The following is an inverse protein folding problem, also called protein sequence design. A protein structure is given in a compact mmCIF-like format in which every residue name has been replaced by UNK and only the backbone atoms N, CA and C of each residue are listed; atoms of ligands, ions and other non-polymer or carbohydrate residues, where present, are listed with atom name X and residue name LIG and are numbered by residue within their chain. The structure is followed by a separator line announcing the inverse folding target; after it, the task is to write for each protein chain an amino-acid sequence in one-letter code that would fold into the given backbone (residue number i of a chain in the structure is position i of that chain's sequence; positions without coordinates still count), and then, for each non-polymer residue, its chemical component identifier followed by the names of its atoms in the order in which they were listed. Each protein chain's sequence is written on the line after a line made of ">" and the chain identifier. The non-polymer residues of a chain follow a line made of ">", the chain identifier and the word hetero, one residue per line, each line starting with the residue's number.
data_IF_114733803998
#
_entry.id   IF_114733803998
#
_cell.length_a   1.000
_cell.length_b   1.000
_cell.length_c   1.000
_cell.angle_alpha   90.00
_cell.angle_beta   90.00
_cell.angle_gamma   90.00
#
_symmetry.space_group_name_H-M   'P 1'
#
loop_
_entity.id
_entity.type
_entity.pdbx_description
1 polymer ?
#
# COMPACT_ATOMS: atom_id res chain seq x y z
N UNK A 1 51.08 -11.69 2.41
CA UNK A 1 50.46 -12.57 1.10
C UNK A 1 49.16 -12.75 1.59
N UNK A 2 47.93 -11.65 0.22
CA UNK A 2 46.22 -11.64 0.90
C UNK A 2 46.08 -12.98 0.89
N UNK A 3 45.32 -13.47 1.70
CA UNK A 3 44.78 -14.89 2.12
C UNK A 3 43.74 -14.58 0.74
N UNK A 4 43.66 -15.83 -0.03
CA UNK A 4 42.58 -15.59 -1.21
C UNK A 4 41.39 -15.45 -0.99
N UNK A 5 40.37 -15.12 -1.24
CA UNK A 5 39.09 -15.29 -0.83
C UNK A 5 38.19 -16.74 -1.29
N UNK A 6 37.40 -16.88 -0.66
CA UNK A 6 36.15 -18.28 -0.87
C UNK A 6 36.83 -18.45 -2.35
N UNK A 7 36.09 -17.83 -3.54
CA UNK A 7 35.70 -18.03 -4.74
C UNK A 7 36.54 -18.15 -5.90
N UNK A 8 38.05 -17.35 -5.14
CA UNK A 8 39.18 -17.68 -6.06
C UNK A 8 39.65 -19.26 -5.95
N UNK A 9 39.13 -19.82 -4.86
CA UNK A 9 39.14 -21.24 -4.16
C UNK A 9 38.73 -21.87 -4.99
N UNK A 10 37.20 -21.74 -5.26
CA UNK A 10 36.75 -22.76 -5.88
C UNK A 10 36.92 -22.60 -7.63
N UNK A 11 36.85 -21.25 -7.68
CA UNK A 11 37.59 -21.19 -9.47
C UNK A 11 39.00 -21.55 -9.82
N UNK A 12 39.72 -22.03 -8.96
CA UNK A 12 41.16 -22.66 -8.90
C UNK A 12 41.04 -24.23 -9.26
N UNK A 13 39.93 -24.52 -8.22
CA UNK A 13 39.12 -25.95 -8.21
C UNK A 13 38.42 -26.06 -9.51
N UNK A 14 37.58 -25.57 -10.10
CA UNK A 14 37.08 -25.90 -11.30
C UNK A 14 38.09 -25.97 -12.43
N UNK A 15 38.51 -24.71 -12.27
CA UNK A 15 39.83 -24.83 -13.38
C UNK A 15 40.64 -26.10 -13.24
N UNK A 16 40.71 -26.55 -12.27
CA UNK A 16 41.48 -27.81 -12.35
C UNK A 16 40.75 -29.14 -12.74
N UNK A 17 39.80 -28.95 -12.59
CA UNK A 17 39.30 -30.31 -12.74
C UNK A 17 38.44 -30.69 -14.04
N UNK A 18 38.01 -29.12 -14.77
CA UNK A 18 37.66 -29.24 -16.22
C UNK A 18 38.21 -28.81 -16.88
N UNK A 19 39.48 -28.76 -16.18
CA UNK A 19 40.67 -27.98 -17.51
C UNK A 19 39.82 -26.63 -18.26
N UNK A 20 38.90 -25.33 -17.61
CA UNK A 20 38.18 -24.83 -17.80
C UNK A 20 39.67 -23.93 -18.09
N UNK A 21 39.19 -22.01 -18.68
CA UNK A 21 40.31 -20.94 -18.27
C UNK A 21 40.41 -20.67 -16.94
N UNK A 22 40.89 -19.78 -15.79
CA UNK A 22 40.47 -19.26 -14.65
C UNK A 22 39.12 -17.97 -15.15
N UNK A 23 39.25 -17.14 -16.16
CA UNK A 23 38.37 -16.41 -15.90
C UNK A 23 37.31 -16.84 -16.15
N UNK A 24 36.74 -18.01 -16.86
CA UNK A 24 35.44 -18.83 -17.26
C UNK A 24 34.82 -19.59 -15.90
N UNK A 25 35.92 -20.11 -15.14
CA UNK A 25 35.70 -20.68 -13.68
C UNK A 25 35.27 -19.57 -12.82
N UNK A 26 35.35 -18.36 -13.06
CA UNK A 26 35.18 -17.42 -12.09
C UNK A 26 33.98 -17.07 -11.95
N UNK A 27 34.03 -16.92 -13.44
CA UNK A 27 32.32 -16.45 -13.95
C UNK A 27 31.20 -17.24 -13.60
N UNK A 28 31.71 -18.73 -13.92
CA UNK A 28 30.54 -19.61 -13.44
C UNK A 28 30.33 -19.63 -12.22
N UNK A 29 31.45 -19.48 -11.00
CA UNK A 29 31.38 -19.56 -9.23
C UNK A 29 30.15 -18.29 -9.48
N UNK A 30 30.48 -17.34 -10.34
CA UNK A 30 29.80 -15.92 -9.44
C UNK A 30 27.98 -16.38 -9.94
N UNK A 31 27.96 -16.95 -11.05
CA UNK A 31 26.90 -16.94 -11.91
C UNK A 31 26.35 -18.02 -10.87
N UNK A 32 26.71 -19.42 -10.43
CA UNK A 32 26.20 -20.20 -9.52
C UNK A 32 25.76 -19.49 -8.14
N UNK A 33 26.90 -18.57 -7.87
CA UNK A 33 26.36 -18.37 -6.26
C UNK A 33 25.17 -17.16 -6.37
N UNK A 34 25.16 -16.44 -7.37
CA UNK A 34 23.88 -15.56 -7.79
C UNK A 34 22.78 -15.97 -7.91
N UNK A 35 22.64 -17.29 -8.86
CA UNK A 35 21.72 -17.88 -9.19
C UNK A 35 20.97 -18.77 -7.56
N UNK A 36 22.38 -18.95 -6.62
CA UNK A 36 21.46 -19.63 -5.58
C UNK A 36 21.09 -18.73 -4.43
N UNK A 37 19.92 -18.38 -4.28
CA UNK A 37 19.58 -17.11 -3.58
C UNK A 37 19.32 -17.36 -1.78
N UNK A 38 19.91 -16.45 -1.28
CA UNK A 38 20.50 -16.96 -0.12
C UNK A 38 19.70 -17.92 0.60
N UNK A 39 19.47 -18.74 0.70
CA UNK A 39 17.98 -19.47 2.09
C UNK A 39 18.87 -19.37 3.22
N UNK A 40 18.52 -18.52 3.54
CA UNK A 40 17.86 -18.19 4.99
C UNK A 40 17.57 -18.94 5.82
N UNK A 41 17.66 -19.61 6.98
CA UNK A 41 16.58 -20.33 7.54
C UNK A 41 15.45 -19.37 7.86
N UNK A 42 14.15 -19.47 7.24
CA UNK A 42 13.38 -18.83 7.76
C UNK A 42 13.10 -19.06 9.01
N UNK A 43 13.00 -18.57 10.09
CA UNK A 43 12.69 -18.88 11.09
C UNK A 43 11.03 -20.06 10.92
N UNK A 44 10.44 -21.33 11.45
CA UNK A 44 9.21 -21.58 10.86
C UNK A 44 8.39 -20.06 11.24
N UNK A 45 7.35 -20.32 10.38
CA UNK A 45 6.73 -19.40 10.52
C UNK A 45 5.58 -19.87 11.53
N UNK A 46 5.74 -19.98 12.80
CA UNK A 46 4.82 -20.63 13.80
C UNK A 46 3.86 -19.56 13.83
N UNK A 47 2.74 -20.28 12.92
CA UNK A 47 1.65 -19.70 12.54
C UNK A 47 0.64 -19.79 14.59
N UNK A 48 1.04 -18.75 15.15
CA UNK A 48 0.48 -18.63 16.59
C UNK A 48 -0.74 -17.91 16.01
N UNK A 49 -1.76 -18.24 15.79
CA UNK A 49 -3.18 -17.63 15.68
C UNK A 49 -3.00 -17.35 16.95
N UNK A 50 -2.52 -15.68 16.76
CA UNK A 50 -2.80 -14.90 18.10
C UNK A 50 -4.43 -14.91 18.82
N UNK A 51 -4.93 -15.92 19.50
CA UNK A 51 -6.33 -15.63 20.01
C UNK A 51 -5.96 -14.37 21.25
N UNK A 52 -7.07 -13.88 20.78
CA UNK A 52 -7.61 -12.85 22.40
C UNK A 52 -6.99 -13.91 23.58
N UNK A 53 -6.26 -12.91 24.34
CA UNK A 53 -6.55 -13.32 25.98
C UNK A 53 -7.55 -13.58 26.73
N UNK A 54 -7.81 -14.10 27.37
CA UNK A 54 -8.91 -13.96 27.97
C UNK A 54 -9.27 -12.48 29.03
N UNK A 55 -8.16 -11.63 29.17
CA UNK A 55 -8.38 -10.43 29.70
C UNK A 55 -8.34 -9.74 28.27
N UNK A 56 -8.24 -9.88 26.99
CA UNK A 56 -8.54 -9.39 25.84
C UNK A 56 -9.72 -9.29 25.13
N UNK A 57 -10.42 -10.81 25.55
CA UNK A 57 -11.65 -10.98 25.29
C UNK A 57 -12.66 -10.41 26.24
N UNK A 58 -12.34 -9.96 27.69
CA UNK A 58 -13.19 -9.41 28.33
C UNK A 58 -13.36 -7.83 27.78
N UNK A 59 -12.55 -7.34 27.36
CA UNK A 59 -12.59 -5.84 26.50
C UNK A 59 -13.39 -5.90 25.41
N UNK A 60 -13.21 -6.79 24.89
CA UNK A 60 -13.97 -7.27 23.53
C UNK A 60 -13.17 -7.17 22.19
N UNK A 61 -12.00 -7.34 22.59
CA UNK A 61 -10.98 -7.24 21.15
C UNK A 61 -10.95 -8.74 20.22
N UNK A 62 -11.41 -7.91 19.51
CA UNK A 62 -11.29 -9.43 17.86
C UNK A 62 -10.16 -9.36 17.25
N UNK A 63 -9.98 -11.16 17.05
CA UNK A 63 -8.95 -11.38 16.21
C UNK A 63 -8.20 -10.67 14.97
N UNK A 64 -9.38 -9.50 14.49
CA UNK A 64 -8.72 -8.63 13.42
C UNK A 64 -7.96 -7.49 14.16
N UNK A 65 -8.62 -7.42 15.63
CA UNK A 65 -7.32 -6.12 16.53
C UNK A 65 -5.98 -6.69 16.82
N UNK A 66 -5.99 -7.89 16.63
CA UNK A 66 -4.70 -8.94 17.07
C UNK A 66 -3.73 -8.73 15.91
N UNK A 67 -4.41 -8.31 14.82
CA UNK A 67 -3.51 -8.28 13.33
C UNK A 67 -3.37 -9.41 12.31
N UNK A 68 -3.12 -9.43 11.66
CA UNK A 68 -2.97 -10.51 10.34
C UNK A 68 -2.50 -12.26 10.99
N UNK A 69 -1.55 -11.94 12.16
CA UNK A 69 -1.38 -13.28 12.49
C UNK A 69 -2.37 -13.80 13.35
N UNK A 70 -3.47 -13.34 13.88
CA UNK A 70 -4.59 -13.65 14.37
C UNK A 70 -5.66 -14.58 13.49
N UNK A 71 -5.44 -14.16 12.33
CA UNK A 71 -6.80 -14.45 11.51
C UNK A 71 -6.45 -16.39 11.03
N UNK A 72 -7.36 -16.64 10.54
CA UNK A 72 -6.92 -17.94 9.97
C UNK A 72 -6.70 -18.02 8.67
N UNK A 73 -5.76 -19.47 8.45
CA UNK A 73 -4.84 -19.54 7.17
C UNK A 73 -5.68 -19.55 5.97
N UNK A 74 -6.88 -19.82 5.60
CA UNK A 74 -8.09 -19.07 4.69
C UNK A 74 -8.33 -17.85 4.74
N UNK A 75 -8.22 -16.76 5.80
CA UNK A 75 -8.63 -15.26 5.33
C UNK A 75 -7.86 -14.92 4.25
N UNK A 76 -9.17 -14.08 3.44
CA UNK A 76 -9.04 -13.40 2.56
C UNK A 76 -7.89 -12.54 2.35
N UNK A 77 -7.78 -12.09 0.97
CA UNK A 77 -6.74 -11.12 0.84
C UNK A 77 -7.34 -9.55 1.43
N UNK A 78 -8.48 -8.92 1.57
CA UNK A 78 -9.38 -7.92 2.12
C UNK A 78 -9.58 -8.18 3.30
N UNK A 79 -9.66 -9.01 4.51
CA UNK A 79 -9.53 -9.39 5.62
C UNK A 79 -8.03 -9.30 6.33
N UNK A 80 -7.45 -9.93 6.02
CA UNK A 80 -5.80 -9.68 6.13
C UNK A 80 -5.34 -8.28 6.25
N UNK A 81 -5.77 -7.45 5.00
CA UNK A 81 -5.56 -6.40 4.85
C UNK A 81 -6.16 -5.50 5.37
N UNK A 82 -7.33 -5.72 5.82
CA UNK A 82 -8.05 -4.61 7.00
C UNK A 82 -7.61 -4.98 8.58
N UNK A 83 -7.48 -6.03 9.14
CA UNK A 83 -6.64 -6.33 10.11
C UNK A 83 -5.57 -5.71 10.61
N UNK A 84 -4.83 -5.58 9.35
CA UNK A 84 -3.31 -5.05 9.12
C UNK A 84 -3.35 -3.30 9.13
N UNK A 85 -4.75 -3.32 8.79
CA UNK A 85 -4.78 -1.67 9.03
C UNK A 85 -5.63 -1.26 10.17
N UNK A 86 -6.59 -1.96 10.76
CA UNK A 86 -7.04 -1.74 12.22
C UNK A 86 -5.71 -1.87 12.79
N UNK A 87 -5.75 -1.00 13.24
CA UNK A 87 -4.38 -0.81 14.28
C UNK A 87 -4.47 -0.64 15.81
N UNK A 88 -3.85 -0.97 16.82
CA UNK A 88 -3.46 -1.18 18.41
C UNK A 88 -2.22 -1.32 18.61
N UNK A 89 -1.67 -0.62 19.41
CA UNK A 89 -0.31 -0.22 19.96
C UNK A 89 0.01 -1.36 20.83
N UNK A 90 1.00 -2.15 20.59
CA UNK A 90 1.49 -3.27 21.60
C UNK A 90 2.43 -2.20 22.72
N UNK A 91 2.43 -2.85 24.01
CA UNK A 91 3.59 -2.49 25.22
C UNK A 91 4.99 -2.13 24.61
N UNK A 92 5.90 -1.67 24.96
CA UNK A 92 7.19 -2.05 24.59
C UNK A 92 8.22 -3.04 25.03
N UNK A 93 7.47 -3.94 26.09
CA UNK A 93 7.53 -5.58 26.93
C UNK A 93 6.66 -6.19 25.97
N UNK A 94 5.85 -6.13 24.71
CA UNK A 94 5.74 -7.05 24.08
C UNK A 94 5.59 -7.33 22.43
N UNK A 95 6.01 -8.24 21.58
CA UNK A 95 6.31 -8.06 20.64
C UNK A 95 5.53 -7.36 19.71
N UNK A 96 5.32 -6.68 18.80
CA UNK A 96 4.62 -6.06 17.77
C UNK A 96 4.03 -6.82 16.83
N UNK A 97 2.66 -6.82 16.50
CA UNK A 97 1.50 -7.75 16.34
C UNK A 97 1.82 -7.42 14.49
N UNK A 98 2.56 -6.40 13.96
CA UNK A 98 3.00 -5.72 12.63
C UNK A 98 3.10 -7.27 11.78
N UNK A 99 2.51 -7.31 10.56
CA UNK A 99 3.28 -8.37 9.57
C UNK A 99 4.38 -7.69 9.23
N UNK A 100 5.49 -8.44 8.77
CA UNK A 100 7.09 -8.03 8.67
C UNK A 100 8.02 -7.73 9.86
N UNK A 101 9.18 -7.00 8.98
CA UNK A 101 10.11 -6.18 9.77
C UNK A 101 9.41 -5.02 10.66
N UNK A 102 9.90 -4.54 11.49
CA UNK A 102 9.12 -3.25 12.34
C UNK A 102 10.00 -2.77 13.50
N UNK A 103 10.23 -1.06 13.33
CA UNK A 103 11.71 -0.54 14.41
C UNK A 103 10.72 -0.46 16.01
N UNK A 104 9.68 -1.36 16.13
CA UNK A 104 9.20 -1.28 17.33
C UNK A 104 10.07 -1.89 18.79
N UNK A 105 9.88 -1.27 19.72
CA UNK A 105 11.18 -1.22 21.12
C UNK A 105 12.40 -0.92 20.48
N UNK A 106 12.92 -0.83 19.03
CA UNK A 106 13.99 0.01 19.16
C UNK A 106 14.18 1.12 19.95
N UNK A 107 15.50 1.91 19.88
CA UNK A 107 15.90 3.14 20.51
C UNK A 107 15.78 4.43 19.86
N UNK A 108 14.78 5.59 20.64
CA UNK A 108 14.49 6.72 19.99
C UNK A 108 16.16 7.61 19.08
N UNK A 109 15.07 7.67 17.69
CA UNK A 109 16.29 8.42 17.05
C UNK A 109 17.40 9.48 17.61
N UNK A 110 16.32 10.28 18.58
CA UNK A 110 16.97 11.61 19.77
C UNK A 110 17.71 11.15 20.70
N UNK A 111 17.94 9.65 20.64
CA UNK A 111 18.63 9.08 21.75
C UNK A 111 20.24 9.95 22.15
N UNK A 112 20.43 10.84 20.72
CA UNK A 112 21.42 11.35 21.15
C UNK A 112 21.77 12.68 21.56
N UNK A 113 20.66 12.84 21.81
CA UNK A 113 19.79 14.49 22.53
C UNK A 113 19.65 13.85 23.92
N UNK A 114 19.95 12.11 24.62
CA UNK A 114 19.89 12.18 25.74
C UNK A 114 18.45 11.62 25.89
N UNK A 115 17.73 11.29 24.76
CA UNK A 115 16.12 10.50 25.21
C UNK A 115 16.69 9.03 25.24
N UNK A 116 15.85 8.51 26.42
CA UNK A 116 15.93 7.23 26.70
C UNK A 116 14.85 6.01 25.74
N UNK A 117 14.05 6.70 25.53
CA UNK A 117 12.95 6.11 25.05
C UNK A 117 12.94 5.24 24.27
N UNK A 118 11.81 4.70 23.57
CA UNK A 118 12.43 3.32 22.30
C UNK A 118 10.77 3.34 22.09
N UNK A 119 10.44 3.60 20.78
CA UNK A 119 9.56 3.65 19.91
C UNK A 119 8.24 2.44 20.11
N UNK A 120 7.48 3.20 19.77
CA UNK A 120 5.74 2.27 19.55
C UNK A 120 5.30 1.99 18.56
N UNK A 121 5.10 1.61 17.95
CA UNK A 121 4.70 1.16 16.60
C UNK A 121 3.18 1.30 17.10
N UNK A 122 2.44 2.61 16.38
CA UNK A 122 1.06 3.49 16.52
C UNK A 122 0.21 3.85 15.75
N UNK A 123 0.84 3.13 14.46
CA UNK A 123 -0.29 3.12 12.99
C UNK A 123 0.42 2.58 12.15
N UNK A 124 -0.38 1.93 11.50
CA UNK A 124 0.02 1.41 10.07
C UNK A 124 -1.23 1.72 8.98
N UNK A 125 -0.72 1.97 7.71
CA UNK A 125 -1.85 2.80 6.61
C UNK A 125 -0.86 2.25 5.46
N UNK A 126 -1.83 1.87 4.13
CA UNK A 126 -0.95 2.36 2.70
C UNK A 126 -0.57 3.26 2.55
N UNK A 127 0.70 2.64 1.89
CA UNK A 127 1.97 3.79 1.70
C UNK A 127 2.13 4.21 0.34
N UNK A 128 1.20 4.12 -0.87
CA UNK A 128 0.90 4.64 -2.09
C UNK A 128 -0.18 4.93 -2.71
N UNK A 129 -0.57 5.44 -3.76
CA UNK A 129 -1.51 5.32 -4.16
C UNK A 129 -1.67 4.20 -5.72
N UNK A 130 -0.04 3.80 -5.92
CA UNK A 130 0.21 3.21 -7.17
C UNK A 130 0.39 1.63 -6.87
N UNK A 131 1.04 1.53 -5.60
CA UNK A 131 1.57 -0.26 -5.07
C UNK A 131 1.31 -0.50 -3.76
N UNK A 132 0.31 -1.39 -4.12
CA UNK A 132 -1.01 -2.43 -3.76
C UNK A 132 0.10 -2.97 -2.45
N UNK A 133 1.30 -3.17 -2.47
CA UNK A 133 2.12 -3.91 -1.04
C UNK A 133 2.84 -2.64 -0.19
N UNK A 134 2.87 -1.41 -1.03
CA UNK A 134 3.88 -0.18 -0.36
C UNK A 134 2.52 -0.04 1.08
N UNK A 135 3.44 -0.20 2.62
CA UNK A 135 2.59 0.15 3.36
C UNK A 135 3.05 1.64 4.12
N UNK A 136 2.92 2.13 5.20
CA UNK A 136 3.81 3.11 5.88
C UNK A 136 3.22 2.74 6.87
N UNK A 137 4.38 3.15 8.03
CA UNK A 137 4.38 2.59 9.24
C UNK A 137 4.69 3.77 10.58
N UNK A 138 4.22 4.11 11.53
CA UNK A 138 3.75 5.38 12.10
C UNK A 138 4.75 4.45 13.75
N UNK A 139 5.44 5.41 14.33
CA UNK A 139 6.06 5.09 15.79
C UNK A 139 6.16 6.64 16.59
N UNK A 140 5.65 6.12 17.60
CA UNK A 140 5.87 7.13 18.52
C UNK A 140 7.01 6.81 19.82
N UNK A 141 7.87 7.74 20.16
CA UNK A 141 8.57 7.85 21.04
C UNK A 141 7.93 7.26 22.43
N UNK A 142 8.26 6.92 23.82
CA UNK A 142 7.59 6.65 24.94
C UNK A 142 8.15 7.59 25.78
N UNK A 143 8.92 8.27 25.34
CA UNK A 143 9.59 9.17 26.36
C UNK A 143 9.68 10.85 25.93
N UNK A 144 9.58 11.05 24.56
CA UNK A 144 9.67 12.05 23.90
C UNK A 144 8.65 12.29 23.32
N UNK A 145 8.30 13.25 22.20
CA UNK A 145 7.32 13.72 21.14
C UNK A 145 8.04 13.22 19.80
N UNK A 146 8.68 12.32 19.70
CA UNK A 146 9.86 12.11 18.24
C UNK A 146 8.53 11.39 17.68
N UNK A 147 8.16 11.38 16.59
CA UNK A 147 7.66 10.43 16.03
C UNK A 147 8.89 9.99 14.36
N UNK A 148 8.63 8.67 14.33
CA UNK A 148 9.35 8.34 13.19
C UNK A 148 8.18 7.52 12.57
N UNK A 149 8.74 7.98 11.10
CA UNK A 149 7.55 7.49 9.76
C UNK A 149 8.24 6.56 9.00
N UNK A 150 8.37 5.43 8.60
CA UNK A 150 8.88 4.68 7.63
C UNK A 150 7.68 3.65 6.62
N UNK A 151 8.23 3.74 5.46
CA UNK A 151 7.98 3.01 4.04
C UNK A 151 7.78 1.36 4.28
N UNK A 152 7.17 0.35 4.10
CA UNK A 152 7.31 -0.92 4.41
C UNK A 152 6.96 -1.77 3.01
N UNK A 153 7.75 -2.48 2.66
CA UNK A 153 6.83 -3.95 1.32
C UNK A 153 6.08 -5.11 2.04
N UNK A 154 4.91 -5.24 2.16
CA UNK A 154 4.59 -6.46 2.11
C UNK A 154 3.74 -6.98 0.73
N UNK A 155 5.25 -7.78 0.42
CA UNK A 155 4.55 -8.68 -0.98
C UNK A 155 3.15 -9.28 -0.60
N UNK A 156 2.82 -10.29 0.15
CA UNK A 156 2.12 -11.31 0.29
C UNK A 156 0.60 -10.25 1.21
N UNK A 157 0.67 -9.27 1.37
CA UNK A 157 -0.55 -8.57 2.05
C UNK A 157 -0.70 -7.03 1.18
N UNK A 158 -1.01 -7.47 0.46
CA UNK A 158 -1.72 -6.44 -0.69
C UNK A 158 -3.09 -5.62 0.05
N UNK A 159 -2.79 -4.38 0.34
CA UNK A 159 -3.87 -3.17 0.88
C UNK A 159 -5.34 -2.70 -0.08
N UNK A 160 -5.15 -3.50 -1.31
CA UNK A 160 -5.71 -3.21 -2.71
C UNK A 160 -5.50 -4.34 -3.68
N UNK A 161 -6.41 -3.90 -4.60
CA UNK A 161 -6.21 -4.47 -5.86
C UNK A 161 -6.25 -3.48 -7.27
N UNK A 162 -4.96 -3.82 -7.90
CA UNK A 162 -5.31 -2.91 -9.24
C UNK A 162 -5.97 -3.00 -9.79
N UNK A 163 -6.28 -2.22 -10.39
CA UNK A 163 -7.37 -1.92 -11.30
C UNK A 163 -6.88 -1.87 -12.90
N UNK A 164 -7.63 -2.18 -14.35
CA UNK A 164 -6.80 -2.57 -15.39
C UNK A 164 -6.61 -0.57 -15.94
N UNK A 165 -7.45 0.28 -15.62
CA UNK A 165 -7.43 1.40 -15.98
C UNK A 165 -6.60 2.48 -15.21
N UNK A 166 -5.34 1.65 -14.03
CA UNK A 166 -4.30 2.30 -13.49
C UNK A 166 -5.40 2.88 -12.05
N UNK A 167 -4.10 2.90 -10.92
CA UNK A 167 -5.17 2.65 -9.80
C UNK A 167 -4.72 1.69 -8.73
N UNK A 168 -5.31 1.42 -7.47
CA UNK A 168 -5.69 0.53 -6.61
C UNK A 168 -7.20 0.79 -5.99
N UNK A 169 -7.83 -0.14 -6.10
CA UNK A 169 -9.29 -0.49 -5.48
C UNK A 169 -8.84 -0.67 -4.22
N UNK A 170 -9.04 0.10 -3.06
CA UNK A 170 -9.29 0.10 -1.62
C UNK A 170 -9.79 -1.31 -1.33
N UNK A 171 -8.99 -2.09 -0.40
CA UNK A 171 -10.38 -2.93 0.06
C UNK A 171 -10.60 -2.26 1.13
N UNK A 172 -12.40 -2.66 1.37
CA UNK A 172 -13.21 -2.96 2.56
C UNK A 172 -12.64 -2.59 3.53
N UNK A 173 -12.74 -1.64 4.68
CA UNK A 173 -12.49 -1.46 5.96
C UNK A 173 -10.72 -0.98 5.88
N UNK A 174 -10.41 -0.88 4.69
CA UNK A 174 -8.56 -0.52 5.01
C UNK A 174 -8.24 0.94 4.91
N UNK A 175 -8.60 1.63 6.09
CA UNK A 175 -8.46 3.27 6.02
C UNK A 175 -7.08 3.84 5.26
N UNK A 176 -7.30 4.45 4.60
CA UNK A 176 -6.22 4.97 3.27
C UNK A 176 -5.91 6.89 3.99
N UNK A 177 -4.79 7.42 4.14
CA UNK A 177 -5.01 9.07 4.74
C UNK A 177 -5.51 9.91 3.88
N UNK A 178 -5.32 9.50 2.35
CA UNK A 178 -5.73 10.25 1.38
C UNK A 178 -7.43 10.25 0.79
N UNK A 179 -7.91 8.63 1.57
CA UNK A 179 -9.37 8.68 1.52
C UNK A 179 -10.04 8.40 2.84
N UNK A 180 -10.28 9.67 3.94
CA UNK A 180 -11.04 9.41 4.64
C UNK A 180 -12.21 8.86 4.72
N UNK A 181 -12.35 8.13 5.85
CA UNK A 181 -13.92 7.30 5.54
C UNK A 181 -14.81 8.12 5.34
N UNK A 182 -16.13 8.02 4.45
CA UNK A 182 -16.98 8.44 4.49
C UNK A 182 -17.65 7.61 5.50
N UNK A 183 -18.06 8.12 6.64
CA UNK A 183 -18.91 7.61 7.72
C UNK A 183 -20.66 7.75 6.84
N UNK A 184 -21.48 7.04 6.87
CA UNK A 184 -22.57 6.71 6.78
C UNK A 184 -23.72 7.90 7.37
N UNK A 185 -23.46 8.57 8.62
CA UNK A 185 -23.62 10.44 8.88
C UNK A 185 -23.31 10.97 8.23
N UNK A 186 -22.25 10.77 6.95
CA UNK A 186 -21.50 12.52 6.34
C UNK A 186 -22.92 12.92 5.38
N UNK A 187 -23.60 13.83 5.76
CA UNK A 187 -24.45 14.52 5.13
C UNK A 187 -24.31 14.17 3.78
N UNK A 188 -25.19 13.69 2.44
CA UNK A 188 -25.15 13.30 1.44
C UNK A 188 -24.63 14.89 0.79
N UNK A 189 -23.02 14.63 0.16
CA UNK A 189 -22.70 15.68 -0.26
C UNK A 189 -23.88 16.43 -1.50
N UNK A 190 -24.32 17.57 -1.68
CA UNK A 190 -25.51 18.20 -2.43
C UNK A 190 -25.37 18.00 -3.59
N UNK A 191 -24.30 17.15 -4.30
CA UNK A 191 -24.36 17.41 -5.82
C UNK A 191 -23.74 16.03 -6.04
N UNK A 192 -24.78 14.58 -5.99
CA UNK A 192 -24.32 13.03 -6.41
C UNK A 192 -23.17 13.01 -5.00
N UNK A 193 -23.22 11.69 -5.24
CA UNK A 193 -22.35 11.30 -3.85
C UNK A 193 -20.57 10.80 -3.86
N UNK A 194 -20.09 11.84 -4.82
CA UNK A 194 -18.68 12.34 -5.45
C UNK A 194 -17.87 10.80 -5.42
N UNK A 195 -18.65 9.67 -5.69
CA UNK A 195 -17.64 8.57 -5.82
C UNK A 195 -17.47 7.60 -6.86
N UNK A 196 -16.74 7.78 -7.35
CA UNK A 196 -16.33 6.74 -8.49
C UNK A 196 -16.92 5.45 -8.49
N UNK A 197 -18.17 5.13 -9.07
CA UNK A 197 -18.24 3.83 -8.38
C UNK A 197 -17.25 2.85 -8.59
N UNK A 198 -16.49 2.86 -9.56
CA UNK A 198 -15.63 2.30 -10.48
C UNK A 198 -14.25 1.92 -9.69
N UNK A 199 -13.56 2.97 -8.54
CA UNK A 199 -12.57 3.29 -7.81
C UNK A 199 -12.96 3.40 -6.52
N UNK A 200 -14.09 3.97 -6.00
CA UNK A 200 -14.43 4.55 -4.75
C UNK A 200 -13.89 5.58 -4.71
N UNK A 201 -13.29 6.10 -5.13
CA UNK A 201 -12.16 7.55 -4.90
C UNK A 201 -13.38 8.41 -5.60
N UNK A 202 -12.55 10.03 -4.85
CA UNK A 202 -13.48 11.10 -5.28
C UNK A 202 -12.96 12.22 -6.45
N UNK A 203 -14.03 12.93 -6.90
CA UNK A 203 -13.61 13.83 -7.64
C UNK A 203 -13.43 15.26 -6.79
N UNK A 204 -12.52 15.91 -7.06
CA UNK A 204 -11.99 16.93 -6.70
C UNK A 204 -13.04 17.74 -8.11
N UNK A 205 -13.94 18.54 -7.78
CA UNK A 205 -14.62 19.89 -8.32
C UNK A 205 -14.11 19.43 -10.25
N UNK A 206 -15.08 18.87 -10.70
CA UNK A 206 -15.72 19.03 -12.15
C UNK A 206 -14.88 17.96 -13.19
N UNK A 207 -13.48 17.56 -13.10
CA UNK A 207 -13.07 16.74 -14.33
C UNK A 207 -12.43 15.30 -13.78
N UNK A 208 -13.62 13.92 -13.91
CA UNK A 208 -12.37 12.85 -14.06
C UNK A 208 -12.51 12.09 -12.54
N UNK A 209 -12.63 10.85 -12.25
CA UNK A 209 -12.27 10.36 -11.01
C UNK A 209 -10.64 10.05 -11.51
N UNK A 210 -9.01 10.38 -10.18
CA UNK A 210 -8.05 10.77 -10.45
C UNK A 210 -7.94 9.24 -10.44
N UNK A 211 -8.70 8.52 -9.67
CA UNK A 211 -7.70 7.23 -9.10
C UNK A 211 -8.62 6.55 -10.63
N UNK A 212 -9.83 6.37 -11.24
CA UNK A 212 -10.34 5.25 -12.47
C UNK A 212 -10.39 6.28 -13.81
N UNK A 213 -10.33 7.32 -13.98
CA UNK A 213 -10.55 8.07 -15.03
C UNK A 213 -11.58 7.62 -16.02
N UNK A 214 -12.90 7.43 -15.60
CA UNK A 214 -13.47 6.46 -16.19
C UNK A 214 -14.79 7.24 -16.42
N UNK A 215 -15.04 7.69 -17.41
CA UNK A 215 -16.45 8.44 -17.75
C UNK A 215 -17.86 8.06 -17.48
N UNK A 216 -17.90 8.35 -16.26
CA UNK A 216 -19.40 8.04 -16.05
C UNK A 216 -19.71 8.20 -14.68
N UNK A 217 -20.64 8.82 -14.43
CA UNK A 217 -21.67 9.54 -13.32
C UNK A 217 -23.09 8.88 -13.54
N UNK A 218 -23.36 8.15 -12.06
CA UNK A 218 -24.57 8.01 -12.31
C UNK A 218 -25.08 8.62 -11.30
N UNK A 219 -25.62 9.75 -11.82
CA UNK A 219 -26.94 10.34 -10.93
C UNK A 219 -27.81 9.69 -10.25
N UNK A 220 -28.64 9.52 -8.54
CA UNK A 220 -30.11 8.39 -8.21
C UNK A 220 -31.08 8.90 -9.56
N UNK A 221 -30.87 9.52 -10.43
CA UNK A 221 -32.29 10.09 -11.38
C UNK A 221 -31.83 9.44 -12.48
N UNK A 222 -31.02 8.38 -13.25
CA UNK A 222 -31.02 7.63 -14.29
C UNK A 222 -31.12 8.63 -15.52
N UNK A 223 -30.87 9.80 -15.75
CA UNK A 223 -31.38 10.58 -16.95
C UNK A 223 -30.39 11.40 -17.38
N UNK A 224 -29.37 10.73 -18.09
CA UNK A 224 -28.64 11.41 -18.90
C UNK A 224 -29.26 12.29 -19.64
N UNK A 225 -30.01 13.98 -18.84
CA UNK A 225 -30.86 14.73 -19.53
C UNK A 225 -29.62 15.15 -21.23
N UNK A 226 -29.94 15.00 -21.88
CA UNK A 226 -29.29 14.77 -23.36
C UNK A 226 -29.21 16.83 -23.37
N UNK A 227 -28.39 17.14 -23.41
CA UNK A 227 -27.49 18.33 -23.09
C UNK A 227 -28.52 19.06 -24.15
N UNK A 228 -29.26 20.30 -23.67
CA UNK A 228 -30.46 21.18 -24.04
C UNK A 228 -29.84 22.17 -24.97
N UNK A 229 -30.42 21.58 -26.37
CA UNK A 229 -29.40 22.14 -27.71
C UNK A 229 -29.06 23.18 -27.79
N UNK A 230 -30.47 23.55 -26.75
CA UNK A 230 -30.39 25.91 -26.83
C UNK A 230 -28.90 26.22 -25.71
N UNK A 231 -28.13 25.60 -24.94
CA UNK A 231 -27.39 25.89 -24.00
C UNK A 231 -25.80 26.39 -24.66
N UNK A 232 -25.77 26.25 -26.12
CA UNK A 232 -24.38 26.33 -26.58
C UNK A 232 -23.99 27.90 -26.27
N UNK A 233 -22.92 28.15 -26.26
CA UNK A 233 -22.35 29.63 -26.32
C UNK A 233 -22.49 30.53 -27.68
N UNK A 234 -23.53 31.07 -27.17
CA UNK A 234 -24.46 32.59 -28.36
C UNK A 234 -22.99 33.14 -28.82
N UNK A 235 -22.28 32.67 -30.25
CA UNK A 235 -21.24 33.66 -31.11
C UNK A 235 -21.93 35.12 -31.14
N UNK A 236 -21.80 36.09 -30.84
CA UNK A 236 -22.14 37.18 -30.94
C UNK A 236 -23.08 38.10 -32.02
N UNK A 237 -22.78 37.23 -33.24
CA UNK A 237 -23.47 37.68 -34.16
C UNK A 237 -25.02 37.45 -34.13
N UNK A 238 -25.43 36.29 -33.51
CA UNK A 238 -26.70 35.88 -33.48
C UNK A 238 -26.94 34.47 -34.14
N UNK A 239 -25.98 33.75 -34.47
CA UNK A 239 -25.70 32.62 -35.55
C UNK A 239 -25.81 31.46 -34.54
N UNK A 240 -26.96 29.96 -34.76
CA UNK A 240 -26.72 28.76 -34.26
C UNK A 240 -24.99 28.16 -35.04
N UNK A 241 -24.74 27.68 -34.07
CA UNK A 241 -23.53 26.74 -34.55
C UNK A 241 -24.21 25.52 -35.38
N UNK A 242 -23.95 25.18 -36.56
CA UNK A 242 -24.26 24.45 -37.17
C UNK A 242 -22.57 23.09 -37.29
N UNK A 243 -22.63 21.83 -36.52
CA UNK A 243 -21.79 21.29 -36.98
C UNK A 243 -21.77 19.97 -38.63
N UNK A 244 -20.96 19.93 -39.32
CA UNK A 244 -20.18 18.54 -39.56
C UNK A 244 -19.09 18.73 -39.92
N UNK A 245 -18.33 18.34 -38.92
CA UNK A 245 -16.90 18.04 -38.99
C UNK A 245 -15.77 18.62 -39.10
N UNK A 246 -14.88 19.51 -38.19
CA UNK A 246 -13.65 20.53 -38.48
C UNK A 246 -13.30 21.46 -38.49
N UNK A 247 -13.07 22.12 -37.46
CA UNK A 247 -11.99 23.49 -37.50
C UNK A 247 -13.80 24.86 -37.53
N UNK A 248 -13.79 25.19 -36.34
CA UNK A 248 -14.73 26.35 -35.73
C UNK A 248 -14.39 27.39 -35.92
N UNK A 249 -14.73 28.05 -37.54
CA UNK A 249 -14.66 29.35 -37.67
C UNK A 249 -16.36 30.19 -37.74
N UNK A 250 -16.55 31.09 -36.88
CA UNK A 250 -17.44 31.93 -36.79
C UNK A 250 -16.98 32.88 -37.94
N UNK A 251 -18.38 32.60 -39.21
CA UNK A 251 -18.53 33.32 -39.97
C UNK A 251 -19.67 34.65 -39.99
N UNK A 252 -19.17 35.54 -39.89
CA UNK A 252 -20.19 36.41 -39.85
C UNK A 252 -21.08 37.06 -41.48
#
# INVERSE_FOLDING_TARGET
>A
MPKRNAEQKAARELQRTEGIGYQQAIRRVRDETAATPPTEPKPPAVAYVLHPTAAEATDGITAEELGVRALPADATPTQRAHAEAVWRPAGIDRPCRCSGGCDHAAPCPDRDQGCTGRLTHVDRHPGSLFVETAWWDTYQCTECDEVLECGVTLPELPWGEQREAGGILIFSGVRHPNFPEIHEDTPELPDGDGSCRSCGGYAIAGLLCDGCRADGWSDAYGILEEPDPDDGPECECGGILGDPGHDYHCVC
#
